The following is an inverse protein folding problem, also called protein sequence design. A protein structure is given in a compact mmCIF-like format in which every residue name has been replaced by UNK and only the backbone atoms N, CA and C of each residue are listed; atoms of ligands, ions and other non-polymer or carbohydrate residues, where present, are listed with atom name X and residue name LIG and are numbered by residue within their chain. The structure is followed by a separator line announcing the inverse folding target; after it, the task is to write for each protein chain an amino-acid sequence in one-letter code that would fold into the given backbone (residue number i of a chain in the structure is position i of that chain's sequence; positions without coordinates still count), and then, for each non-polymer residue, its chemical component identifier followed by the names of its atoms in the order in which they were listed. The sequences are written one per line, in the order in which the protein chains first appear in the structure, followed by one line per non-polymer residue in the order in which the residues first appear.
data_IF_400633359827
#
_entry.id   IF_400633359827
#
_cell.length_a   1.000
_cell.length_b   1.000
_cell.length_c   1.000
_cell.angle_alpha   90.00
_cell.angle_beta   90.00
_cell.angle_gamma   90.00
#
_symmetry.space_group_name_H-M   'P 1'
#
loop_
_entity.id
_entity.type
_entity.pdbx_description
1 polymer ?
#
# COMPACT_ATOMS: atom_id res chain seq x y z
N UNK A 1 -19.97 -20.72 -28.44
CA UNK A 1 -19.35 -19.68 -28.52
C UNK A 1 -18.44 -20.15 -27.02
N UNK A 2 -17.03 -20.94 -27.23
CA UNK A 2 -16.43 -20.97 -26.51
C UNK A 2 -14.61 -21.02 -26.50
N UNK A 3 -14.09 -19.54 -26.63
CA UNK A 3 -12.86 -19.40 -26.67
C UNK A 3 -12.13 -19.14 -25.15
N UNK A 4 -11.87 -20.47 -24.89
CA UNK A 4 -11.91 -20.81 -23.56
C UNK A 4 -10.42 -20.71 -24.12
N UNK A 5 -9.26 -19.12 -23.91
CA UNK A 5 -8.20 -19.17 -24.39
C UNK A 5 -7.38 -19.42 -23.19
N UNK A 6 -6.60 -20.79 -23.38
CA UNK A 6 -5.54 -21.23 -22.63
C UNK A 6 -4.73 -20.04 -21.55
N UNK A 7 -5.03 -19.77 -21.00
CA UNK A 7 -4.98 -18.82 -19.76
C UNK A 7 -2.66 -19.14 -19.73
N UNK A 8 -1.92 -18.47 -20.81
CA UNK A 8 -0.46 -18.21 -20.05
C UNK A 8 -0.14 -18.31 -18.99
N UNK A 9 0.16 -19.48 -18.12
CA UNK A 9 0.88 -18.89 -16.69
C UNK A 9 1.50 -18.02 -16.62
N UNK A 10 1.73 -17.13 -16.35
CA UNK A 10 3.09 -15.96 -16.16
C UNK A 10 4.16 -16.98 -15.81
N UNK A 11 4.78 -16.40 -16.43
CA UNK A 11 6.48 -17.18 -15.73
C UNK A 11 7.25 -16.38 -14.53
N UNK A 12 7.70 -17.25 -13.81
CA UNK A 12 8.18 -16.64 -12.83
C UNK A 12 9.45 -15.81 -12.94
N UNK A 13 9.86 -15.65 -13.75
CA UNK A 13 10.86 -14.69 -14.73
C UNK A 13 9.72 -13.22 -14.27
N UNK A 14 8.62 -13.66 -15.20
CA UNK A 14 7.89 -12.49 -15.74
C UNK A 14 7.09 -11.64 -14.04
N UNK A 15 6.67 -12.23 -13.44
CA UNK A 15 6.55 -12.18 -11.87
C UNK A 15 7.36 -11.76 -10.68
N UNK A 16 9.17 -11.69 -11.49
CA UNK A 16 9.72 -10.88 -10.33
C UNK A 16 9.86 -9.55 -10.07
N UNK A 17 9.39 -8.95 -10.93
CA UNK A 17 9.60 -6.95 -11.29
C UNK A 17 8.09 -7.20 -9.88
N UNK A 18 7.06 -7.88 -9.90
CA UNK A 18 5.91 -7.79 -9.25
C UNK A 18 6.30 -7.98 -7.67
N UNK A 19 6.74 -9.00 -7.33
CA UNK A 19 7.41 -9.67 -6.34
C UNK A 19 8.29 -8.60 -5.63
N UNK A 20 9.42 -7.55 -6.62
CA UNK A 20 9.91 -6.72 -5.98
C UNK A 20 9.34 -5.49 -5.52
N UNK A 21 8.21 -5.29 -6.23
CA UNK A 21 7.29 -3.79 -5.76
C UNK A 21 6.53 -4.07 -4.82
N UNK A 22 6.59 -4.98 -4.36
CA UNK A 22 5.36 -6.02 -3.11
C UNK A 22 5.91 -5.88 -2.28
N UNK A 23 7.21 -6.13 -1.89
CA UNK A 23 8.26 -6.21 -0.91
C UNK A 23 8.16 -4.45 -0.68
N UNK A 24 9.06 -3.48 -1.51
CA UNK A 24 9.02 -2.62 -1.05
C UNK A 24 8.07 -1.45 -0.47
N UNK A 25 6.88 -1.75 -1.21
CA UNK A 25 5.21 -1.32 -1.00
C UNK A 25 4.72 -2.38 0.25
N UNK A 26 5.19 -2.90 1.23
CA UNK A 26 4.45 -4.08 2.36
C UNK A 26 3.70 -2.81 3.17
N UNK A 27 4.03 -1.69 3.14
CA UNK A 27 3.10 -0.65 4.03
C UNK A 27 2.14 -0.07 3.13
N UNK A 28 2.02 -0.38 1.71
CA UNK A 28 0.34 0.09 1.17
C UNK A 28 0.64 -0.73 0.11
N UNK A 29 0.49 -1.48 -0.61
CA UNK A 29 0.75 -2.71 -1.62
C UNK A 29 -0.64 -2.26 -2.25
N UNK A 30 -0.90 -1.39 -3.24
CA UNK A 30 -1.70 -0.71 -3.41
C UNK A 30 -1.11 0.39 -5.02
N UNK A 31 -0.18 -0.53 -5.76
CA UNK A 31 0.06 0.42 -7.18
C UNK A 31 -0.78 1.41 -7.55
N UNK A 32 -0.56 2.82 -7.36
CA UNK A 32 -0.89 3.83 -7.91
C UNK A 32 -0.88 3.47 -9.77
N UNK A 33 -2.21 4.98 -10.42
CA UNK A 33 -2.12 4.55 -11.87
C UNK A 33 -0.56 3.90 -13.02
N UNK A 34 0.02 4.98 -12.46
CA UNK A 34 1.63 5.08 -13.30
C UNK A 34 2.19 4.02 -12.67
N UNK A 35 1.99 3.18 -11.19
CA UNK A 35 3.41 2.47 -11.32
C UNK A 35 2.92 1.04 -11.57
N UNK A 36 1.23 0.64 -11.86
CA UNK A 36 0.71 -0.29 -12.74
C UNK A 36 0.89 -0.09 -14.36
N UNK A 37 0.83 1.23 -14.59
CA UNK A 37 1.49 1.21 -16.23
C UNK A 37 3.07 0.71 -16.47
N UNK A 38 3.84 1.23 -15.23
CA UNK A 38 5.10 0.61 -15.34
C UNK A 38 5.31 -1.07 -15.12
N UNK A 39 5.03 -1.97 -14.10
CA UNK A 39 4.53 -2.82 -13.72
C UNK A 39 4.09 -3.84 -15.39
N UNK A 40 2.89 -3.61 -15.72
CA UNK A 40 3.03 -4.19 -17.30
C UNK A 40 3.77 -4.10 -17.98
N UNK A 41 4.43 -2.50 -18.50
CA UNK A 41 5.54 -2.71 -19.72
C UNK A 41 6.51 -3.61 -19.38
N UNK A 42 7.04 -3.40 -17.93
CA UNK A 42 8.19 -4.44 -17.29
C UNK A 42 7.76 -5.08 -17.61
N UNK A 43 6.82 -6.21 -17.09
CA UNK A 43 6.20 -7.89 -17.08
C UNK A 43 5.41 -8.21 -18.48
N UNK A 44 5.44 -7.17 -19.58
CA UNK A 44 4.60 -7.89 -20.54
C UNK A 44 3.25 -8.51 -19.91
N UNK A 45 2.27 -7.70 -19.46
CA UNK A 45 1.67 -7.94 -18.86
C UNK A 45 0.41 -6.77 -19.12
N UNK A 46 -0.95 -7.04 -19.47
CA UNK A 46 -2.26 -6.07 -19.46
C UNK A 46 -2.36 -5.50 -17.84
N UNK A 47 -2.48 -3.93 -18.01
CA UNK A 47 -3.67 -3.81 -16.69
C UNK A 47 -3.96 -4.18 -16.12
N UNK A 48 -5.13 -5.23 -16.61
CA UNK A 48 -5.99 -6.22 -15.99
C UNK A 48 -4.78 -7.33 -15.16
N UNK A 49 -3.94 -8.03 -15.93
CA UNK A 49 -3.78 -9.53 -15.18
C UNK A 49 -2.50 -8.67 -14.28
N UNK A 50 -1.95 -7.84 -14.22
CA UNK A 50 -1.09 -6.71 -13.24
C UNK A 50 -1.89 -6.75 -11.85
N UNK A 51 -3.28 -5.88 -12.33
CA UNK A 51 -4.49 -5.68 -10.93
C UNK A 51 -5.29 -6.91 -10.43
N UNK A 52 -5.00 -8.19 -11.21
CA UNK A 52 -5.66 -9.39 -10.92
C UNK A 52 -4.51 -10.27 -9.74
N UNK A 53 -3.14 -9.87 -10.62
CA UNK A 53 -1.85 -10.51 -9.67
C UNK A 53 -2.16 -9.81 -8.14
N UNK A 54 -2.01 -8.36 -8.29
CA UNK A 54 -1.94 -8.04 -7.04
C UNK A 54 -2.83 -7.70 -5.99
N UNK A 55 -4.20 -7.96 -6.45
CA UNK A 55 -5.23 -8.60 -5.91
C UNK A 55 -5.31 -10.22 -5.25
N UNK A 56 -4.40 -10.91 -5.81
CA UNK A 56 -4.46 -12.50 -5.43
C UNK A 56 -2.89 -12.43 -4.08
N UNK A 57 -1.85 -11.75 -4.74
CA UNK A 57 -0.77 -11.81 -4.02
C UNK A 57 -0.97 -10.66 -2.54
N UNK A 58 -1.67 -10.43 -2.33
CA UNK A 58 -2.52 -9.47 -1.44
C UNK A 58 -3.14 -10.28 -0.20
N UNK A 59 -3.64 -11.07 -0.74
CA UNK A 59 -4.92 -12.19 -0.28
C UNK A 59 -3.94 -13.30 0.19
N UNK A 60 -2.63 -13.52 -0.52
CA UNK A 60 -2.16 -14.72 -0.41
C UNK A 60 -1.05 -13.90 1.36
N UNK A 61 -0.76 -13.11 1.20
CA UNK A 61 -0.22 -12.37 2.33
C UNK A 61 -0.86 -12.02 3.45
N UNK A 62 -2.39 -12.19 3.55
CA UNK A 62 -3.08 -11.37 4.86
C UNK A 62 -3.40 -13.00 5.72
N UNK A 63 -3.35 -13.81 4.50
CA UNK A 63 -3.66 -15.19 5.12
C UNK A 63 -2.46 -16.21 5.42
N UNK A 64 -1.39 -15.58 5.09
CA UNK A 64 -0.03 -16.32 5.93
C UNK A 64 0.33 -15.65 7.10
N UNK A 65 -0.37 -14.82 7.68
CA UNK A 65 -0.01 -13.55 8.34
C UNK A 65 1.55 -13.14 8.62
N UNK A 66 1.65 -12.59 7.36
CA UNK A 66 3.39 -12.14 6.87
C UNK A 66 2.76 -10.70 6.41
N UNK A 67 1.31 -10.28 7.12
CA UNK A 67 1.00 -8.81 6.78
C UNK A 67 0.13 -8.06 7.71
N UNK A 68 0.48 -7.51 8.62
CA UNK A 68 -0.72 -6.62 9.30
C UNK A 68 -1.27 -5.31 8.87
N UNK A 69 -1.77 -5.34 7.83
CA UNK A 69 -2.03 -4.17 7.26
C UNK A 69 -3.75 -3.82 8.07
N UNK A 70 -2.82 -3.17 9.59
CA UNK A 70 -3.72 -2.70 10.72
C UNK A 70 -4.90 -2.15 10.14
N UNK A 71 -6.30 -2.80 10.37
CA UNK A 71 -7.16 -1.74 10.71
C UNK A 71 -6.95 -1.37 12.26
N UNK A 72 -7.15 -0.01 12.57
CA UNK A 72 -6.18 0.38 14.20
C UNK A 72 -7.48 -0.23 15.07
N UNK A 73 -6.85 -1.09 15.67
CA UNK A 73 -7.20 -1.59 16.92
C UNK A 73 -6.66 -3.06 17.58
N UNK A 74 -5.61 -3.00 17.79
CA UNK A 74 -4.96 -4.19 19.17
C UNK A 74 -4.13 -3.39 19.51
N UNK A 75 -4.57 -2.59 20.62
CA UNK A 75 -3.73 -2.36 22.07
C UNK A 75 -2.89 -3.43 22.61
N UNK A 76 -1.70 -2.95 22.52
CA UNK A 76 -0.72 -4.03 23.36
C UNK A 76 0.61 -4.01 22.42
N UNK A 77 1.70 -3.60 23.06
CA UNK A 77 2.29 -2.84 24.23
C UNK A 77 4.03 -2.62 23.81
N UNK A 78 4.58 -2.00 24.42
CA UNK A 78 6.16 -1.50 24.15
C UNK A 78 6.79 -1.28 22.98
N UNK A 79 7.55 0.11 22.96
CA UNK A 79 8.44 0.80 23.89
C UNK A 79 9.00 1.97 22.84
N UNK A 80 9.46 3.11 23.17
CA UNK A 80 10.42 4.16 23.18
C UNK A 80 9.95 4.53 22.18
N UNK A 81 9.72 6.15 22.08
CA UNK A 81 10.07 7.60 22.03
C UNK A 81 9.77 8.30 22.60
N UNK A 82 9.62 9.00 24.00
CA UNK A 82 9.36 9.95 25.02
C UNK A 82 10.42 11.12 24.56
N UNK A 83 9.73 12.36 23.86
CA UNK A 83 10.25 13.67 24.42
C UNK A 83 8.82 14.47 24.55
N UNK A 84 9.09 15.27 25.65
CA UNK A 84 8.51 15.83 26.69
C UNK A 84 8.65 17.20 26.33
N UNK A 85 8.97 18.07 26.00
CA UNK A 85 8.51 19.72 26.63
C UNK A 85 8.86 20.28 25.69
N UNK A 86 7.98 21.70 25.46
CA UNK A 86 7.22 22.52 26.52
C UNK A 86 6.30 23.68 25.62
N UNK A 87 5.57 23.68 26.54
CA UNK A 87 4.30 25.14 26.40
C UNK A 87 5.36 26.23 25.86
N UNK A 88 4.78 27.06 24.92
CA UNK A 88 5.06 28.35 25.01
C UNK A 88 3.19 28.95 24.93
N UNK A 89 2.73 29.45 26.57
CA UNK A 89 1.07 30.25 25.99
C UNK A 89 1.90 31.65 25.55
N UNK A 90 0.44 32.04 24.57
CA UNK A 90 0.78 33.74 24.37
C UNK A 90 -0.33 34.04 23.92
N UNK A 91 -0.96 34.59 25.33
CA UNK A 91 -2.29 35.31 24.90
C UNK A 91 -2.18 36.39 23.62
N UNK A 92 -3.26 36.82 23.05
CA UNK A 92 -3.37 37.88 22.27
C UNK A 92 -4.86 38.41 22.13
N UNK A 93 -4.85 38.97 23.30
CA UNK A 93 -6.11 40.38 23.24
C UNK A 93 -5.87 41.13 22.32
N UNK A 94 -7.37 41.55 20.78
CA UNK A 94 -7.39 42.97 20.90
C UNK A 94 -8.46 43.15 19.45
N UNK A 95 -9.78 42.73 19.89
CA UNK A 95 -10.50 44.28 20.33
C UNK A 95 -10.18 45.13 18.58
N UNK A 96 -11.25 45.47 18.08
CA UNK A 96 -11.78 46.85 17.32
C UNK A 96 -12.87 46.65 16.80
N UNK A 97 -13.97 47.16 16.71
CA UNK A 97 -15.02 48.88 17.50
C UNK A 97 -16.26 48.52 16.42
N UNK A 98 -16.67 49.26 17.73
CA UNK A 98 -18.39 50.14 17.08
C UNK A 98 -18.16 51.36 17.34
N UNK A 99 -18.85 51.83 16.65
CA UNK A 99 -19.81 53.14 17.49
C UNK A 99 -21.07 52.51 17.31
#
# INVERSE_FOLDING_TARGET
MDLAGRRKNATRETTATLKAWLYEHRKNPYPTKSEKVYLAIMTKMTLTQVSTWFANARRRLKKENKMTWSPRNRTTDDDDDRHEEESNSSQSDNQSNSP
#
